data_IF_442202440194
#
_entry.id   IF_442202440194
#
_cell.length_a   1.000
_cell.length_b   1.000
_cell.length_c   1.000
_cell.angle_alpha   90.00
_cell.angle_beta   90.00
_cell.angle_gamma   90.00
#
_symmetry.space_group_name_H-M   'P 1'
#
loop_
_entity.id
_entity.type
_entity.pdbx_description
1 polymer ?
#
# COMPACT_ATOMS: atom_id res chain seq x y z
N UNK A 1 -17.29 7.72 -2.26
CA UNK A 1 -16.39 6.54 -1.97
C UNK A 1 -14.82 6.54 -2.17
N UNK A 2 -14.12 5.95 -1.34
CA UNK A 2 -12.95 6.35 -1.39
C UNK A 2 -12.56 4.71 -1.47
N UNK A 3 -12.76 4.66 -2.84
CA UNK A 3 -12.16 2.93 -2.96
C UNK A 3 -11.75 3.17 -4.53
N UNK A 4 -10.99 1.42 -4.58
CA UNK A 4 -10.71 1.63 -6.12
C UNK A 4 -11.55 0.77 -7.30
N UNK A 5 -11.71 1.10 -8.63
CA UNK A 5 -12.49 0.32 -9.67
C UNK A 5 -11.56 -0.94 -9.85
N UNK A 6 -12.24 -2.46 -9.97
CA UNK A 6 -11.80 -3.18 -9.61
C UNK A 6 -10.58 -3.84 -11.24
N UNK A 7 -10.42 -2.79 -12.29
CA UNK A 7 -9.10 -3.05 -12.89
C UNK A 7 -8.22 -2.32 -12.58
N UNK A 8 -8.80 -1.13 -12.09
CA UNK A 8 -7.47 -0.09 -11.54
C UNK A 8 -6.92 -0.49 -10.52
N UNK A 9 -7.30 -1.11 -9.65
CA UNK A 9 -6.78 -1.98 -8.54
C UNK A 9 -5.80 -3.18 -8.75
N UNK A 10 -5.95 -3.52 -9.91
CA UNK A 10 -5.25 -4.96 -10.44
C UNK A 10 -4.24 -4.13 -11.19
N UNK A 11 -4.00 -2.82 -11.89
CA UNK A 11 -2.86 -2.91 -12.88
C UNK A 11 -1.91 -2.10 -11.91
N UNK A 12 -2.65 -1.36 -10.88
CA UNK A 12 -1.26 -0.93 -9.52
C UNK A 12 -0.68 -1.84 -9.28
N UNK A 13 -0.91 -3.13 -8.25
CA UNK A 13 -0.84 -4.48 -8.06
C UNK A 13 0.06 -4.66 -8.75
N UNK A 14 0.18 -4.90 -10.28
CA UNK A 14 1.15 -5.44 -11.13
C UNK A 14 2.12 -4.61 -11.19
N UNK A 15 1.47 -3.40 -11.05
CA UNK A 15 3.06 -2.30 -11.02
C UNK A 15 3.92 -2.40 -9.93
N UNK A 16 3.77 -3.05 -8.89
CA UNK A 16 3.99 -2.99 -7.68
C UNK A 16 4.05 -1.83 -6.74
N UNK A 17 2.85 -0.93 -6.76
CA UNK A 17 2.49 -0.09 -6.38
C UNK A 17 1.85 -0.66 -4.99
N UNK A 18 0.99 0.04 -4.00
CA UNK A 18 0.14 -0.30 -2.91
C UNK A 18 -0.94 0.61 -3.00
N UNK A 19 -1.96 -0.50 -3.46
CA UNK A 19 -3.48 0.04 -3.54
C UNK A 19 -4.25 -0.46 -1.83
N UNK A 20 -3.56 0.81 -0.97
CA UNK A 20 -4.56 1.19 0.16
C UNK A 20 -5.66 1.63 0.19
N UNK A 21 -6.49 0.96 1.11
CA UNK A 21 -8.26 1.49 1.09
C UNK A 21 -8.08 2.22 2.73
N UNK A 22 -8.59 3.24 3.29
CA UNK A 22 -8.88 3.78 4.63
C UNK A 22 -9.69 2.57 4.72
N UNK A 23 -9.56 2.25 6.47
CA UNK A 23 -10.20 0.97 7.23
C UNK A 23 -11.26 2.05 7.86
N UNK A 24 -11.51 3.16 8.19
CA UNK A 24 -12.49 4.77 8.38
C UNK A 24 -12.17 5.45 7.24
N UNK A 25 -13.60 5.53 6.23
CA UNK A 25 -13.22 6.79 5.79
C UNK A 25 -12.60 8.23 5.60
N UNK A 26 -13.48 8.44 7.01
CA UNK A 26 -13.03 9.92 7.55
C UNK A 26 -11.80 10.11 7.88
N UNK A 27 -10.42 8.99 7.94
CA UNK A 27 -9.23 9.46 8.24
C UNK A 27 -8.37 9.76 7.01
N UNK A 28 -9.22 9.99 6.04
CA UNK A 28 -8.42 11.08 4.36
C UNK A 28 -8.59 12.25 4.91
N UNK A 29 -9.27 12.75 6.03
CA UNK A 29 -9.60 14.48 6.17
C UNK A 29 -9.09 14.86 6.96
N UNK A 30 -7.55 13.51 7.86
CA UNK A 30 -6.77 14.08 8.59
C UNK A 30 -5.43 14.29 7.76
N UNK A 31 -5.51 13.85 6.48
CA UNK A 31 -3.93 13.71 5.43
C UNK A 31 -4.42 15.47 5.02
N UNK A 32 -2.84 16.27 5.30
CA UNK A 32 -2.95 18.08 5.03
C UNK A 32 -2.02 17.64 3.77
N UNK A 33 -1.58 18.09 2.91
CA UNK A 33 -0.98 18.22 1.48
C UNK A 33 0.77 18.30 1.98
N UNK A 34 0.81 18.64 2.96
CA UNK A 34 3.16 19.00 3.16
C UNK A 34 2.60 17.59 4.29
N UNK A 35 2.28 16.80 4.48
CA UNK A 35 2.10 15.73 5.35
C UNK A 35 3.41 14.59 4.82
N UNK A 36 4.47 13.91 5.45
CA UNK A 36 5.56 13.14 5.10
C UNK A 36 4.30 12.18 5.92
N UNK A 37 3.97 11.00 4.88
CA UNK A 37 3.86 9.46 4.94
C UNK A 37 4.31 8.70 5.08
N UNK A 38 4.11 7.99 5.76
CA UNK A 38 5.19 6.75 6.61
C UNK A 38 3.89 5.75 6.16
N UNK A 39 4.50 4.34 5.72
CA UNK A 39 3.76 3.38 5.80
C UNK A 39 4.28 2.25 6.65
N UNK A 40 3.66 1.83 7.74
CA UNK A 40 4.18 0.77 8.68
C UNK A 40 3.92 -0.54 9.02
N UNK A 41 4.55 -1.73 8.99
CA UNK A 41 4.34 -3.07 8.59
C UNK A 41 4.88 -3.62 7.10
N UNK A 42 5.61 -2.70 6.60
CA UNK A 42 5.80 -3.00 4.88
C UNK A 42 6.17 -4.13 4.73
N UNK A 43 7.27 -4.02 5.70
CA UNK A 43 8.20 -5.58 5.28
C UNK A 43 7.67 -6.21 6.18
N UNK A 44 6.73 -6.61 6.89
CA UNK A 44 5.53 -7.62 7.38
C UNK A 44 4.47 -7.86 7.01
N UNK A 45 4.43 -7.20 6.12
CA UNK A 45 2.90 -7.21 4.97
C UNK A 45 2.75 -8.78 4.68
N UNK A 46 0.99 -8.82 5.05
CA UNK A 46 0.88 -10.47 5.10
C UNK A 46 -0.83 -9.97 4.41
N UNK A 47 -1.08 -10.98 3.64
CA UNK A 47 -2.92 -11.48 3.34
C UNK A 47 -3.49 -10.99 4.73
N UNK A 48 -4.96 -10.33 4.47
CA UNK A 48 -5.65 -9.94 5.72
C UNK A 48 -5.48 -9.62 6.96
N UNK A 49 -3.82 -8.91 7.03
CA UNK A 49 -3.70 -7.79 7.94
C UNK A 49 -3.39 -6.25 7.48
N UNK A 50 -4.06 -5.51 8.17
CA UNK A 50 -3.96 -4.05 7.69
C UNK A 50 -2.71 -3.33 8.15
N UNK A 51 -2.21 -2.42 7.13
CA UNK A 51 -1.04 -1.25 7.82
C UNK A 51 -1.76 -0.53 8.68
N UNK A 52 -0.83 0.19 8.80
CA UNK A 52 -0.85 1.33 9.80
C UNK A 52 0.08 2.46 8.59
N UNK A 53 -0.60 3.92 8.41
CA UNK A 53 -0.44 5.00 7.98
C UNK A 53 -0.08 5.80 9.10
N UNK A 54 1.10 6.25 9.17
CA UNK A 54 1.56 7.66 9.69
C UNK A 54 1.81 9.00 8.92
N UNK A 55 1.15 10.06 9.97
CA UNK A 55 1.09 10.66 9.28
C UNK A 55 2.24 12.01 9.93
N UNK A 56 2.88 12.41 9.33
CA UNK A 56 3.79 13.73 10.37
C UNK A 56 3.62 14.98 9.70
N UNK A 57 2.99 15.81 10.39
CA UNK A 57 2.69 17.24 9.32
C UNK A 57 3.96 18.13 10.27
N UNK A 58 3.85 19.12 8.84
CA UNK A 58 4.86 20.51 9.23
C UNK A 58 4.34 20.84 10.32
N UNK A 59 3.88 20.95 11.34
CA UNK A 59 3.25 21.77 12.38
C UNK A 59 3.76 21.01 13.68
N UNK A 60 4.66 19.90 13.35
CA UNK A 60 5.19 18.77 14.30
C UNK A 60 3.94 17.94 15.24
N UNK A 61 2.91 17.68 14.96
CA UNK A 61 1.43 16.57 15.00
C UNK A 61 1.55 16.01 14.05
N UNK A 62 1.30 14.64 15.04
CA UNK A 62 0.79 13.23 13.91
C UNK A 62 -0.42 12.84 14.32
N UNK A 63 -0.64 12.02 13.19
CA UNK A 63 -2.11 11.01 13.15
C UNK A 63 -1.74 9.47 12.67
N UNK A 64 -2.29 8.66 13.21
CA UNK A 64 -2.20 7.39 12.60
C UNK A 64 -3.25 6.82 12.44
N UNK A 65 -3.32 5.88 11.07
CA UNK A 65 -4.77 5.12 11.17
C UNK A 65 -4.45 3.60 10.44
N UNK A 66 -5.50 2.89 10.35
CA UNK A 66 -5.17 1.92 9.61
C UNK A 66 -5.71 1.79 7.73
N UNK A 67 -5.08 1.26 7.61
CA UNK A 67 -5.12 0.70 6.14
C UNK A 67 -5.11 -0.21 5.54
N UNK A 68 -6.63 -0.98 4.83
CA UNK A 68 -6.82 -1.99 4.63
C UNK A 68 -6.36 -2.35 2.58
N UNK A 69 -5.99 -4.05 2.55
CA UNK A 69 -6.00 -3.96 1.49
C UNK A 69 -6.24 -5.73 0.69
N UNK A 70 -6.53 -5.77 -0.48
CA UNK A 70 -6.71 -7.41 -0.93
C UNK A 70 -5.78 -7.93 -1.65
N UNK A 71 -4.35 -7.84 -1.50
CA UNK A 71 -3.20 -8.76 -2.06
C UNK A 71 -3.84 -10.09 -1.47
N UNK A 72 -3.27 -10.74 -2.27
CA UNK A 72 -2.85 -11.90 -1.85
C UNK A 72 -1.33 -12.45 -1.54
N UNK A 73 -0.64 -13.57 -1.63
CA UNK A 73 1.01 -13.63 -1.81
C UNK A 73 1.56 -13.54 -2.80
N UNK A 74 1.00 -14.00 -3.90
CA UNK A 74 1.96 -13.60 -4.91
C UNK A 74 1.65 -11.82 -5.45
N UNK A 75 0.93 -11.58 -5.10
CA UNK A 75 0.94 -10.06 -5.20
C UNK A 75 1.97 -9.35 -4.03
N UNK A 76 1.77 -10.09 -3.31
CA UNK A 76 2.62 -9.21 -2.22
C UNK A 76 4.34 -9.44 -2.03
N UNK A 77 4.42 -10.53 -2.98
CA UNK A 77 6.08 -10.84 -4.22
C UNK A 77 5.74 -9.98 -5.47
N UNK A 78 4.87 -9.50 -6.05
CA UNK A 78 5.13 -8.14 -7.19
C UNK A 78 5.53 -7.14 -6.15
N UNK A 79 5.03 -6.77 -5.16
CA UNK A 79 5.43 -5.19 -4.52
C UNK A 79 6.74 -5.64 -3.97
N UNK A 80 7.06 -6.74 -3.15
CA UNK A 80 8.56 -6.85 -3.32
C UNK A 80 9.66 -6.87 -4.06
N UNK A 81 9.46 -7.57 -5.16
CA UNK A 81 10.40 -7.23 -6.35
C UNK A 81 10.07 -6.32 -7.09
N UNK A 82 9.37 -5.00 -7.04
CA UNK A 82 8.72 -3.65 -7.69
C UNK A 82 7.81 -4.15 -8.71
N UNK A 83 7.40 -5.03 -9.18
CA UNK A 83 6.78 -5.54 -10.55
C UNK A 83 6.04 -6.76 -10.66
N UNK A 84 5.11 -7.39 -10.91
CA UNK A 84 4.87 -8.78 -11.50
C UNK A 84 6.09 -9.33 -12.41
N UNK A 85 6.44 -8.43 -13.69
CA UNK A 85 7.13 -8.88 -14.18
C UNK A 85 8.53 -9.11 -14.01
N UNK A 86 9.00 -8.11 -13.03
CA UNK A 86 9.96 -8.29 -12.07
C UNK A 86 10.37 -9.39 -11.12
N UNK A 87 9.13 -10.16 -10.56
CA UNK A 87 9.17 -10.84 -10.10
C UNK A 87 9.07 -12.49 -10.87
N UNK A 88 8.65 -12.48 -11.96
CA UNK A 88 8.91 -13.38 -13.56
C UNK A 88 10.24 -13.64 -13.55
N UNK A 89 10.86 -12.02 -13.78
CA UNK A 89 12.45 -12.17 -14.18
C UNK A 89 12.83 -12.77 -13.69
N UNK A 90 12.75 -12.63 -12.15
CA UNK A 90 13.43 -13.46 -10.96
C UNK A 90 13.49 -14.91 -10.67
N UNK A 91 11.64 -15.16 -11.13
CA UNK A 91 11.94 -16.85 -11.01
C UNK A 91 12.47 -17.50 -11.76
N UNK A 92 12.63 -16.79 -13.29
CA UNK A 92 12.93 -17.37 -14.44
C UNK A 92 14.24 -17.71 -14.40
N UNK A 93 14.76 -17.10 -13.32
CA UNK A 93 16.53 -17.06 -13.25
C UNK A 93 17.52 -16.14 -14.02
N UNK A 94 16.47 -15.12 -14.56
CA UNK A 94 17.18 -14.43 -15.61
C UNK A 94 17.64 -12.76 -15.09
N UNK A 95 17.96 -13.18 -13.54
CA UNK A 95 18.49 -12.21 -12.57
C UNK A 95 19.78 -11.58 -12.49
#
# INVERSE_FOLDING_TARGET
VKSFARIHETNLKKQGMLALTFDNVDDFDKIRQDDKVSILGFNTMERGKPLTIKLSHADGTEDQFLVNHTYNEAQIGWVRAGSALNKIRQDMGVA
#
